data_IF_824069533759
#
_entry.id   IF_824069533759
#
_cell.length_a   1.000
_cell.length_b   1.000
_cell.length_c   1.000
_cell.angle_alpha   90.00
_cell.angle_beta   90.00
_cell.angle_gamma   90.00
#
_symmetry.space_group_name_H-M   'P 1'
#
loop_
_entity.id
_entity.type
_entity.pdbx_description
1 polymer ?
#
# COMPACT_ATOMS: atom_id res chain seq x y z
N UNK A 1 -21.46 -34.50 -33.66
CA UNK A 1 -21.58 -35.94 -32.99
C UNK A 1 -20.82 -35.61 -31.56
N UNK A 2 -21.73 -35.84 -30.32
CA UNK A 2 -22.79 -36.51 -30.27
C UNK A 2 -23.90 -35.89 -30.02
N UNK A 3 -25.18 -35.30 -29.95
CA UNK A 3 -26.31 -36.50 -30.11
C UNK A 3 -26.62 -37.05 -28.77
N UNK A 4 -27.29 -36.41 -28.20
CA UNK A 4 -28.26 -36.89 -26.72
C UNK A 4 -29.29 -36.40 -26.43
N UNK A 5 -30.60 -36.36 -27.21
CA UNK A 5 -31.79 -37.00 -27.32
C UNK A 5 -32.21 -37.63 -26.22
N UNK A 6 -32.66 -36.98 -25.05
CA UNK A 6 -33.75 -37.93 -24.13
C UNK A 6 -34.88 -37.27 -24.02
N UNK A 7 -35.80 -37.78 -24.72
CA UNK A 7 -37.06 -37.30 -24.51
C UNK A 7 -38.20 -37.92 -23.52
N UNK A 8 -38.30 -37.82 -22.77
CA UNK A 8 -39.85 -38.75 -22.03
C UNK A 8 -41.16 -37.55 -21.78
N UNK A 9 -41.93 -37.71 -22.67
CA UNK A 9 -43.07 -37.41 -22.03
C UNK A 9 -43.45 -38.28 -21.06
N UNK A 10 -44.05 -37.30 -20.30
CA UNK A 10 -45.18 -38.50 -18.81
C UNK A 10 -45.63 -37.19 -18.84
N UNK A 11 -47.23 -36.83 -19.04
CA UNK A 11 -48.24 -36.73 -18.25
C UNK A 11 -48.82 -37.61 -17.31
N UNK A 12 -48.87 -37.13 -16.08
CA UNK A 12 -48.82 -37.35 -14.88
C UNK A 12 -50.01 -36.13 -14.39
N UNK A 13 -51.20 -36.42 -14.52
CA UNK A 13 -52.45 -35.60 -13.91
C UNK A 13 -53.13 -36.43 -12.57
N UNK A 14 -52.22 -35.62 -11.57
CA UNK A 14 -53.53 -35.12 -10.45
C UNK A 14 -52.87 -35.57 -9.17
N UNK A 15 -52.21 -34.51 -8.34
CA UNK A 15 -52.37 -34.06 -7.18
C UNK A 15 -52.14 -32.68 -6.73
N UNK A 16 -53.12 -31.98 -7.02
CA UNK A 16 -53.00 -30.60 -6.06
C UNK A 16 -53.72 -31.15 -4.57
N UNK A 17 -52.46 -31.17 -4.14
CA UNK A 17 -53.29 -30.45 -2.24
C UNK A 17 -53.37 -29.52 -2.71
N UNK A 18 -55.13 -28.50 -2.04
CA UNK A 18 -55.76 -27.94 -2.03
C UNK A 18 -54.71 -26.98 -0.68
N UNK A 19 -54.42 -25.79 -0.74
CA UNK A 19 -53.50 -25.16 0.03
C UNK A 19 -53.18 -25.75 1.19
N UNK A 20 -52.11 -26.13 1.65
CA UNK A 20 -51.72 -25.65 2.97
C UNK A 20 -52.26 -24.45 2.98
N UNK A 21 -52.35 -23.50 4.20
CA UNK A 21 -51.72 -22.10 4.30
C UNK A 21 -50.48 -22.18 5.10
N UNK A 22 -49.52 -22.02 4.46
CA UNK A 22 -48.19 -21.34 4.87
C UNK A 22 -49.04 -20.29 5.76
N UNK A 23 -49.16 -20.84 6.96
CA UNK A 23 -50.35 -19.98 7.66
C UNK A 23 -49.45 -18.68 7.45
N UNK A 24 -50.90 -17.52 7.40
CA UNK A 24 -50.85 -16.27 7.22
C UNK A 24 -49.66 -16.08 8.52
N UNK A 25 -49.77 -16.73 9.75
CA UNK A 25 -48.88 -16.67 10.89
C UNK A 25 -47.25 -16.35 10.59
N UNK A 26 -47.03 -17.09 9.67
CA UNK A 26 -45.71 -17.88 9.27
C UNK A 26 -44.71 -16.27 8.62
N UNK A 27 -45.81 -15.79 7.86
CA UNK A 27 -45.02 -14.43 6.98
C UNK A 27 -45.94 -13.10 8.04
N UNK A 28 -46.90 -13.12 9.20
CA UNK A 28 -46.74 -12.18 9.63
C UNK A 28 -45.99 -11.94 10.80
N UNK A 29 -45.51 -12.73 11.41
CA UNK A 29 -44.44 -13.35 12.18
C UNK A 29 -43.34 -12.96 12.11
N UNK A 30 -42.63 -13.49 11.04
CA UNK A 30 -41.30 -13.04 9.88
C UNK A 30 -41.07 -11.05 10.35
N UNK A 31 -41.36 -11.06 11.68
CA UNK A 31 -41.04 -9.59 12.56
C UNK A 31 -39.82 -8.71 11.45
N UNK A 32 -40.31 -7.58 11.67
CA UNK A 32 -39.39 -6.42 11.84
C UNK A 32 -37.97 -6.92 12.30
N UNK A 33 -37.87 -7.22 13.32
CA UNK A 33 -37.26 -7.72 14.43
C UNK A 33 -35.97 -9.02 12.98
N UNK A 34 -37.16 -9.73 12.53
CA UNK A 34 -36.10 -10.79 11.73
C UNK A 34 -35.63 -10.40 10.88
N UNK A 35 -36.12 -9.15 9.91
CA UNK A 35 -35.58 -8.86 8.92
C UNK A 35 -34.20 -7.65 9.36
N UNK A 36 -34.05 -7.11 10.08
CA UNK A 36 -33.33 -6.29 10.74
C UNK A 36 -32.01 -6.87 11.32
N UNK A 37 -32.47 -7.85 12.03
CA UNK A 37 -31.11 -9.07 12.54
C UNK A 37 -30.26 -9.65 11.23
N UNK A 38 -30.91 -9.77 10.55
CA UNK A 38 -31.18 -10.29 8.97
C UNK A 38 -29.19 -9.17 8.00
N UNK A 39 -30.15 -8.20 7.94
CA UNK A 39 -29.35 -6.93 7.52
C UNK A 39 -28.02 -6.87 8.51
N UNK A 40 -28.33 -6.71 10.11
CA UNK A 40 -27.09 -6.46 10.80
C UNK A 40 -26.22 -7.81 10.35
N UNK A 41 -26.48 -8.66 10.07
CA UNK A 41 -25.38 -10.02 10.10
C UNK A 41 -24.84 -9.72 8.72
N UNK A 42 -25.74 -9.37 7.75
CA UNK A 42 -25.17 -8.85 6.29
C UNK A 42 -24.15 -7.75 6.32
N UNK A 43 -24.24 -6.92 6.93
CA UNK A 43 -23.64 -5.21 7.48
C UNK A 43 -22.11 -6.23 8.23
N UNK A 44 -22.30 -6.81 9.73
CA UNK A 44 -21.74 -7.59 10.21
C UNK A 44 -20.68 -8.46 9.13
N UNK A 45 -20.75 -8.99 7.92
CA UNK A 45 -20.03 -9.59 7.27
C UNK A 45 -19.60 -8.76 6.24
N UNK A 46 -19.98 -7.99 5.53
CA UNK A 46 -19.57 -6.64 4.74
C UNK A 46 -18.09 -6.30 5.49
N UNK A 47 -18.03 -5.74 6.66
CA UNK A 47 -17.34 -5.30 7.68
C UNK A 47 -16.10 -6.00 7.95
N UNK A 48 -16.44 -7.32 8.22
CA UNK A 48 -15.25 -8.51 8.03
C UNK A 48 -15.05 -9.02 6.69
N UNK A 49 -15.37 -8.23 5.60
CA UNK A 49 -14.80 -9.15 4.58
C UNK A 49 -13.66 -7.81 4.27
N UNK A 50 -14.37 -6.53 4.11
CA UNK A 50 -13.45 -5.34 4.21
C UNK A 50 -12.09 -5.03 4.71
N UNK A 51 -12.50 -5.56 6.26
CA UNK A 51 -11.02 -6.15 6.96
C UNK A 51 -10.07 -7.12 6.88
N UNK A 52 -10.86 -8.55 5.98
CA UNK A 52 -10.06 -9.04 5.76
C UNK A 52 -9.21 -8.95 4.35
N UNK A 53 -9.97 -8.46 3.36
CA UNK A 53 -9.02 -7.67 2.26
C UNK A 53 -8.15 -6.44 2.22
N UNK A 54 -8.46 -5.25 3.62
CA UNK A 54 -7.51 -4.86 3.98
C UNK A 54 -6.62 -5.14 4.30
N UNK A 55 -6.51 -6.63 5.60
CA UNK A 55 -5.51 -7.25 5.72
C UNK A 55 -4.49 -8.09 4.88
N UNK A 56 -5.45 -8.49 3.51
CA UNK A 56 -4.87 -9.07 2.66
C UNK A 56 -4.09 -8.06 2.02
N UNK A 57 -4.34 -6.94 1.74
CA UNK A 57 -4.09 -5.84 0.55
C UNK A 57 -2.25 -5.30 1.60
N UNK A 58 -2.80 -5.13 2.88
CA UNK A 58 -1.47 -4.62 3.98
C UNK A 58 -0.51 -6.06 3.91
N UNK A 59 -0.92 -7.30 3.95
CA UNK A 59 0.65 -8.19 3.53
C UNK A 59 0.77 -8.28 2.14
N UNK A 60 -0.01 -8.05 1.74
CA UNK A 60 0.99 -7.83 0.24
C UNK A 60 1.83 -6.78 -0.18
N UNK A 61 1.17 -5.36 -0.22
CA UNK A 61 2.30 -4.62 0.79
C UNK A 61 3.26 -4.39 1.18
N UNK A 62 2.79 -5.16 2.40
CA UNK A 62 4.64 -5.44 3.48
C UNK A 62 5.24 -6.26 2.47
N UNK A 63 4.91 -7.37 2.06
CA UNK A 63 5.88 -8.40 1.39
C UNK A 63 6.34 -7.71 0.14
N UNK A 64 5.94 -7.08 -0.70
CA UNK A 64 6.49 -5.92 -1.61
C UNK A 64 7.37 -4.80 -1.18
N UNK A 65 6.89 -3.95 0.13
CA UNK A 65 7.82 -3.17 0.47
C UNK A 65 9.47 -3.95 1.20
N UNK A 66 9.38 -5.16 2.58
CA UNK A 66 10.09 -6.41 2.00
C UNK A 66 10.97 -6.63 1.20
N UNK A 67 10.61 -7.10 0.67
CA UNK A 67 11.60 -7.35 -0.59
C UNK A 67 12.37 -6.17 -1.61
N UNK A 68 11.53 -5.24 -1.42
CA UNK A 68 12.40 -3.93 -1.98
C UNK A 68 13.58 -3.25 -0.99
N UNK A 69 13.09 -3.70 -0.06
CA UNK A 69 13.85 -3.37 1.55
C UNK A 69 15.23 -4.19 1.73
N UNK A 70 14.83 -5.41 1.22
CA UNK A 70 16.03 -6.66 1.05
C UNK A 70 17.37 -6.30 -0.39
N UNK A 71 16.52 -5.99 -1.66
CA UNK A 71 17.12 -5.54 -2.70
C UNK A 71 18.13 -4.50 -2.58
N UNK A 72 17.41 -3.44 -1.83
CA UNK A 72 18.08 -2.06 -1.54
C UNK A 72 19.09 -2.26 -0.55
N UNK A 73 18.87 -2.86 0.74
CA UNK A 73 19.80 -3.19 1.63
C UNK A 73 21.23 -4.55 1.18
N UNK A 74 20.74 -5.41 0.11
CA UNK A 74 21.89 -6.41 -0.26
C UNK A 74 22.48 -5.37 -1.75
N UNK A 75 22.19 -4.62 -2.24
CA UNK A 75 22.75 -3.47 -3.07
C UNK A 75 23.64 -2.56 -2.44
N UNK A 76 23.03 -2.07 -1.18
CA UNK A 76 24.00 -1.34 -0.68
C UNK A 76 25.36 -1.98 0.38
N UNK A 77 25.16 -3.11 0.66
CA UNK A 77 25.86 -3.99 0.84
C UNK A 77 26.79 -4.25 -0.45
N UNK A 78 26.61 -4.44 -1.29
CA UNK A 78 27.41 -4.90 -2.40
C UNK A 78 28.00 -3.50 -2.68
N UNK A 79 27.30 -3.00 -2.89
CA UNK A 79 28.04 -1.55 -3.69
C UNK A 79 29.14 -1.01 -2.05
N UNK A 80 28.70 -1.08 -0.92
CA UNK A 80 30.31 -0.99 -0.19
C UNK A 80 30.94 -1.96 -0.24
N UNK A 81 31.64 -3.68 -0.48
CA UNK A 81 32.48 -4.26 -0.78
C UNK A 81 32.60 -4.00 -1.86
N UNK A 82 32.43 -3.30 -3.19
CA UNK A 82 32.63 -2.91 -4.44
C UNK A 82 33.86 -1.22 -4.49
N UNK A 83 33.15 -0.88 -3.27
CA UNK A 83 34.02 0.35 -3.17
C UNK A 83 35.08 0.15 -2.28
N UNK A 84 34.85 -0.80 -1.05
CA UNK A 84 36.13 -1.17 -0.42
C UNK A 84 37.62 -2.32 -1.29
N UNK A 85 37.05 -2.64 -2.30
CA UNK A 85 37.56 -3.61 -3.43
C UNK A 85 38.20 -2.37 -4.29
N UNK A 86 37.52 -1.79 -4.37
CA UNK A 86 38.47 -0.82 -5.70
C UNK A 86 39.19 0.01 -4.25
N UNK A 87 38.99 0.37 -3.79
CA UNK A 87 40.09 1.31 -2.67
C UNK A 87 41.31 0.91 -2.15
N UNK A 88 41.45 -0.81 -2.25
CA UNK A 88 42.31 -1.60 -2.29
C UNK A 88 43.10 -1.54 -3.35
N UNK A 89 42.32 -1.70 -4.25
CA UNK A 89 43.02 -1.79 -5.77
C UNK A 89 43.45 -1.20 -6.00
N UNK A 90 43.45 0.58 -5.87
CA UNK A 90 43.88 1.63 -6.34
C UNK A 90 44.84 1.78 -5.65
N UNK A 91 44.78 1.83 -3.96
CA UNK A 91 46.20 2.08 -3.12
C UNK A 91 47.15 0.98 -3.94
N UNK A 92 47.05 -0.34 -4.08
CA UNK A 92 48.04 -1.47 -4.48
C UNK A 92 48.36 -0.82 -5.69
N UNK A 93 47.60 -0.81 -6.65
CA UNK A 93 48.07 -0.03 -7.93
C UNK A 93 49.07 1.33 -7.94
N UNK A 94 48.71 2.44 -6.95
CA UNK A 94 49.42 3.64 -6.90
C UNK A 94 50.81 3.36 -6.13
N UNK A 95 50.90 2.52 -5.19
CA UNK A 95 51.96 2.13 -4.59
C UNK A 95 53.02 1.32 -5.21
N UNK A 96 52.70 0.72 -6.32
CA UNK A 96 53.74 0.30 -7.28
C UNK A 96 54.42 1.48 -8.07
N UNK A 97 54.27 2.54 -7.98
CA UNK A 97 54.34 3.82 -8.75
C UNK A 97 54.74 4.91 -7.40
N UNK A 98 54.35 4.84 -6.57
CA UNK A 98 54.68 6.23 -5.26
C UNK A 98 55.05 5.26 -4.05
N UNK A 99 55.58 5.69 -3.45
CA UNK A 99 55.49 5.27 -1.87
C UNK A 99 53.86 5.16 -1.44
N UNK A 100 53.85 4.29 -0.77
CA UNK A 100 52.14 4.21 -0.41
C UNK A 100 51.87 4.98 0.35
N UNK A 101 52.68 5.89 1.33
CA UNK A 101 51.79 6.79 2.73
C UNK A 101 51.11 7.73 1.43
N UNK A 102 51.77 8.17 0.28
CA UNK A 102 51.13 9.13 -0.82
C UNK A 102 49.91 8.42 -1.33
N UNK A 103 50.08 7.27 -1.64
CA UNK A 103 49.03 6.43 -2.63
C UNK A 103 47.93 6.63 -1.97
N UNK A 104 47.77 6.36 -0.07
CA UNK A 104 47.37 6.23 0.77
C UNK A 104 46.49 7.72 0.99
N UNK A 105 47.17 8.52 0.71
CA UNK A 105 46.51 9.86 1.02
C UNK A 105 45.50 10.21 -0.67
N UNK A 106 46.22 9.73 -1.45
CA UNK A 106 45.12 10.26 -2.65
C UNK A 106 43.81 9.42 -2.55
N UNK A 107 43.98 7.99 -2.09
CA UNK A 107 42.52 7.64 -2.19
C UNK A 107 41.63 8.09 -1.22
N UNK A 108 42.89 8.53 -0.26
CA UNK A 108 41.75 9.26 0.80
C UNK A 108 41.04 10.57 0.34
N UNK A 109 41.65 11.26 -0.13
CA UNK A 109 41.36 12.63 -0.68
C UNK A 109 39.92 12.47 -1.92
N UNK A 110 39.71 11.17 -2.64
CA UNK A 110 38.84 10.81 -3.19
C UNK A 110 37.92 10.44 -2.94
N UNK A 111 37.67 9.86 -1.76
CA UNK A 111 36.85 9.32 -0.55
C UNK A 111 36.48 10.31 0.24
N UNK A 112 36.80 11.84 0.06
CA UNK A 112 36.69 12.53 1.12
C UNK A 112 36.28 13.41 0.37
N UNK A 113 36.11 13.38 -1.30
CA UNK A 113 35.27 14.20 -2.51
C UNK A 113 33.83 13.15 -2.75
N UNK A 114 33.69 12.33 -2.94
CA UNK A 114 32.91 11.73 -2.55
C UNK A 114 32.03 11.79 -1.74
N UNK A 115 32.71 11.82 -0.47
CA UNK A 115 31.60 11.58 0.88
C UNK A 115 31.23 13.90 0.87
N UNK A 116 31.65 14.86 -0.05
CA UNK A 116 31.30 16.04 0.17
C UNK A 116 29.94 15.90 -0.89
N UNK A 117 30.41 15.63 -1.98
CA UNK A 117 29.75 15.25 -3.06
C UNK A 117 28.20 14.72 -2.41
N UNK A 118 28.05 13.63 -1.77
CA UNK A 118 27.09 12.72 -1.21
C UNK A 118 26.40 14.01 -0.28
N UNK A 119 26.79 14.20 0.82
CA UNK A 119 26.60 15.03 1.87
C UNK A 119 25.86 16.00 1.18
N UNK A 120 26.51 16.76 0.42
CA UNK A 120 25.89 18.41 -0.65
C UNK A 120 24.26 17.64 -1.10
N UNK A 121 24.00 16.84 -1.56
CA UNK A 121 23.68 15.57 -2.84
C UNK A 121 22.25 15.34 -1.28
N UNK A 122 21.99 14.80 -0.42
CA UNK A 122 21.90 14.14 0.55
C UNK A 122 20.72 15.98 1.80
N UNK A 123 21.68 17.13 1.83
CA UNK A 123 21.63 18.17 2.31
C UNK A 123 20.39 18.52 1.01
N UNK A 124 20.64 19.03 0.03
CA UNK A 124 19.82 19.22 -0.97
C UNK A 124 18.21 18.77 -1.11
N UNK A 125 18.29 17.37 -1.28
CA UNK A 125 17.40 16.26 -0.68
C UNK A 125 16.52 16.14 0.06
N UNK A 126 17.01 16.72 1.16
CA UNK A 126 16.16 17.31 3.08
C UNK A 126 16.05 18.31 2.75
N UNK A 127 16.23 19.39 2.45
CA UNK A 127 15.58 20.83 2.09
C UNK A 127 14.59 20.74 1.03
N UNK A 128 14.58 19.89 0.26
CA UNK A 128 13.13 19.80 -0.53
C UNK A 128 12.31 19.73 -0.48
N UNK A 129 12.21 17.61 0.83
CA UNK A 129 11.36 17.35 2.01
C UNK A 129 10.68 18.78 3.13
N UNK A 130 11.16 19.67 3.48
CA UNK A 130 11.37 20.06 4.34
C UNK A 130 10.46 21.41 4.05
N UNK A 131 10.75 21.72 2.41
CA UNK A 131 10.01 22.96 2.04
C UNK A 131 8.09 22.23 1.87
N UNK A 132 8.21 21.37 1.32
CA UNK A 132 6.90 20.65 1.31
C UNK A 132 6.37 20.24 2.20
N UNK A 133 7.25 20.30 3.00
CA UNK A 133 6.09 20.66 4.65
C UNK A 133 5.36 21.79 5.00
N UNK A 134 6.37 22.74 4.97
CA UNK A 134 5.95 24.04 5.22
C UNK A 134 4.79 24.32 4.57
N UNK A 135 4.96 23.99 3.54
CA UNK A 135 3.52 24.26 2.17
C UNK A 135 2.33 23.63 2.54
N UNK A 136 1.69 22.61 3.36
CA UNK A 136 1.53 21.94 3.87
C UNK A 136 0.77 22.92 5.02
N UNK A 137 1.66 22.88 5.74
CA UNK A 137 1.21 23.90 7.34
C UNK A 137 0.48 25.03 6.71
N UNK A 138 1.30 26.12 5.77
CA UNK A 138 0.48 27.29 5.26
C UNK A 138 -0.71 26.93 5.02
N UNK A 139 -0.98 25.86 4.34
CA UNK A 139 -2.64 25.75 3.62
C UNK A 139 -3.70 25.49 4.75
N UNK A 140 -2.90 25.05 5.84
CA UNK A 140 -3.90 24.70 7.26
C UNK A 140 -3.24 25.43 7.58
N UNK A 141 -3.28 26.77 7.44
CA UNK A 141 -4.08 28.45 8.09
C UNK A 141 -4.73 28.94 7.64
N UNK A 142 -4.98 28.26 6.36
CA UNK A 142 -6.41 29.10 5.62
C UNK A 142 -7.67 28.31 5.88
N UNK A 143 -7.78 27.76 7.03
CA UNK A 143 -9.25 27.54 7.48
C UNK A 143 -10.43 28.67 7.33
N UNK A 144 -10.07 29.41 8.35
CA UNK A 144 -10.44 30.41 8.66
C UNK A 144 -10.76 31.53 7.72
N UNK A 145 -10.60 31.66 6.67
CA UNK A 145 -10.65 32.76 5.44
C UNK A 145 -11.36 31.83 4.69
N UNK A 146 -11.98 30.48 4.88
CA UNK A 146 -13.34 29.97 4.15
C UNK A 146 -14.24 29.41 4.64
N UNK A 147 -14.65 30.53 5.54
CA UNK A 147 -15.89 30.73 6.44
C UNK A 147 -16.58 31.59 5.13
N UNK A 148 -17.65 30.97 5.01
CA UNK A 148 -18.24 31.86 4.20
C UNK A 148 -18.91 32.83 4.85
N UNK A 149 -18.68 33.91 4.75
CA UNK A 149 -19.49 35.08 5.86
C UNK A 149 -20.90 35.15 5.68
N UNK A 150 -21.84 34.55 6.75
CA UNK A 150 -23.75 34.65 6.52
C UNK A 150 -23.47 35.88 5.71
N UNK A 151 -24.18 36.35 4.62
CA UNK A 151 -25.09 37.02 4.48
C UNK A 151 -25.66 37.57 4.88
N UNK A 152 -25.00 39.75 5.35
CA UNK A 152 -26.07 40.77 5.62
C UNK A 152 -26.83 40.73 4.27
N UNK A 153 -28.12 40.52 4.37
CA UNK A 153 -29.10 40.77 3.71
C UNK A 153 -29.46 42.21 4.95
N UNK A 154 -29.79 43.24 4.28
CA UNK A 154 -31.48 44.53 4.59
C UNK A 154 -30.63 45.91 3.62
N UNK A 155 -31.43 45.61 2.63
CA UNK A 155 -31.91 47.21 1.86
C UNK A 155 -33.29 46.80 1.40
#
# INVERSE_FOLDING_TARGET
MSTSTQQRAGLDSGHRPAGAPHTADEVRGSSIGELMRSVTADLSTLVRQEVELAKAELRQEGRRAGRAAGFYGGAGFGGYMVALFLSIALWAGLSNVMDAGWAGLIVALIWAAIAAALYSLGKRNAERIRGLKQTNDSVRQIPDALKPQPEGVIR
#
